data_IF_165074813286
#
_entry.id   IF_165074813286
#
_cell.length_a   1.000
_cell.length_b   1.000
_cell.length_c   1.000
_cell.angle_alpha   90.00
_cell.angle_beta   90.00
_cell.angle_gamma   90.00
#
_symmetry.space_group_name_H-M   'P 1'
#
loop_
_entity.id
_entity.type
_entity.pdbx_description
1 polymer ?
#
# COMPACT_ATOMS: atom_id res chain seq x y z
N UNK A 1 20.29 2.40 34.43
CA UNK A 1 20.85 1.24 33.17
C UNK A 1 19.84 0.38 32.95
N UNK A 2 19.25 0.13 31.46
CA UNK A 2 18.11 -1.11 31.52
C UNK A 2 17.36 0.15 30.03
N UNK A 3 17.29 1.34 29.69
CA UNK A 3 16.16 1.84 29.32
C UNK A 3 16.59 1.43 27.72
N UNK A 4 16.01 0.17 27.31
CA UNK A 4 16.14 0.27 25.84
C UNK A 4 15.30 1.04 24.81
N UNK A 5 15.80 2.09 24.02
CA UNK A 5 15.12 3.18 23.40
C UNK A 5 15.11 2.08 21.94
N UNK A 6 13.00 1.99 21.86
CA UNK A 6 12.58 0.92 21.03
C UNK A 6 12.64 1.78 19.53
N UNK A 7 13.39 1.58 18.68
CA UNK A 7 13.75 2.98 17.10
C UNK A 7 12.37 1.93 16.34
N UNK A 8 12.09 -0.03 16.66
CA UNK A 8 11.61 -0.44 15.71
C UNK A 8 9.91 -0.13 16.36
N UNK A 9 9.25 1.13 15.66
CA UNK A 9 8.01 1.21 15.52
C UNK A 9 7.82 1.09 13.86
N UNK A 10 7.86 0.25 13.77
CA UNK A 10 7.00 -0.82 12.32
C UNK A 10 5.77 -0.03 11.99
N UNK A 11 6.30 1.23 11.08
CA UNK A 11 5.40 1.99 10.16
C UNK A 11 4.47 0.93 9.67
N UNK A 12 3.45 -0.11 9.98
CA UNK A 12 2.70 -0.65 8.44
C UNK A 12 2.63 0.00 7.62
N UNK A 13 3.41 -0.71 6.49
CA UNK A 13 3.51 -0.14 4.96
C UNK A 13 2.89 -1.19 4.35
N UNK A 14 1.51 -1.86 4.36
CA UNK A 14 0.58 -2.62 4.08
C UNK A 14 -0.24 -1.39 3.82
N UNK A 15 -0.31 -1.32 2.03
CA UNK A 15 -1.80 -0.93 1.63
C UNK A 15 -2.39 -1.62 1.08
N UNK A 16 -3.67 -1.06 1.11
CA UNK A 16 -4.61 -2.07 -0.01
C UNK A 16 -5.48 -0.87 -0.99
N UNK A 17 -5.82 -1.58 -2.11
CA UNK A 17 -6.34 -0.26 -3.28
C UNK A 17 -7.30 -1.14 -3.66
N UNK A 18 -8.86 -0.64 -3.96
CA UNK A 18 -10.17 -1.26 -4.32
C UNK A 18 -10.72 -0.56 -5.30
N UNK A 19 -10.52 -0.80 -6.52
CA UNK A 19 -11.23 -0.62 -7.35
C UNK A 19 -12.13 -1.20 -8.26
N UNK A 20 -13.03 -0.97 -9.32
CA UNK A 20 -13.86 -1.72 -9.41
C UNK A 20 -14.07 -2.04 -11.29
N UNK A 21 -12.54 -1.52 -11.64
CA UNK A 21 -11.97 -2.07 -12.53
C UNK A 21 -10.47 -1.60 -12.77
N UNK A 22 -10.25 -2.54 -13.90
CA UNK A 22 -8.09 -2.45 -14.35
C UNK A 22 -7.86 -0.97 -14.37
N UNK A 23 -8.72 -0.18 -15.27
CA UNK A 23 -8.18 1.07 -15.18
C UNK A 23 -8.08 2.12 -14.01
N UNK A 24 -9.31 2.17 -13.29
CA UNK A 24 -9.20 2.48 -11.76
C UNK A 24 -7.94 2.22 -11.00
N UNK A 25 -7.74 0.40 -11.29
CA UNK A 25 -6.60 0.35 -10.41
C UNK A 25 -5.40 0.91 -10.83
N UNK A 26 -4.82 1.11 -12.14
CA UNK A 26 -3.80 1.42 -12.92
C UNK A 26 -3.89 3.20 -12.09
N UNK A 27 -4.97 3.58 -12.46
CA UNK A 27 -5.29 5.01 -11.67
C UNK A 27 -4.61 5.28 -10.89
N UNK A 28 -4.91 4.22 -9.53
CA UNK A 28 -4.87 4.67 -8.35
C UNK A 28 -3.32 4.30 -7.75
N UNK A 29 -2.70 3.34 -8.67
CA UNK A 29 -1.31 2.67 -8.16
C UNK A 29 -0.43 4.18 -9.05
N UNK A 30 -0.64 4.91 -10.15
CA UNK A 30 -0.07 5.92 -10.50
C UNK A 30 0.03 6.62 -9.18
N UNK A 31 -1.15 6.97 -9.05
CA UNK A 31 -1.53 8.48 -7.81
C UNK A 31 -0.72 7.89 -6.39
N UNK A 32 -0.36 6.61 -5.83
CA UNK A 32 0.45 5.61 -5.03
C UNK A 32 1.22 6.00 -5.20
N UNK A 33 2.12 5.72 -6.38
CA UNK A 33 3.78 5.91 -6.10
C UNK A 33 3.92 7.33 -6.52
N UNK A 34 3.10 8.11 -7.12
CA UNK A 34 3.68 9.39 -7.09
C UNK A 34 3.41 9.87 -5.66
N UNK A 35 2.68 9.51 -4.79
CA UNK A 35 2.70 10.48 -3.13
C UNK A 35 3.81 9.82 -2.23
N UNK A 36 4.23 8.26 -2.47
CA UNK A 36 5.11 7.53 -2.01
C UNK A 36 6.35 8.38 -2.01
N UNK A 37 6.69 8.05 -3.77
CA UNK A 37 7.99 9.19 -4.20
C UNK A 37 8.27 10.47 -3.40
N UNK A 38 7.13 10.76 -3.17
CA UNK A 38 7.29 12.34 -2.42
C UNK A 38 7.93 12.07 -1.45
N UNK A 39 7.53 10.93 -0.98
CA UNK A 39 7.74 11.10 0.52
C UNK A 39 9.43 9.86 0.94
N UNK A 40 9.66 10.09 -0.48
CA UNK A 40 11.41 8.98 -0.82
C UNK A 40 10.95 7.39 -0.21
N UNK A 41 9.61 6.96 -0.55
CA UNK A 41 9.07 5.74 -0.09
C UNK A 41 8.75 4.64 -1.37
N UNK A 42 8.77 3.82 -1.44
CA UNK A 42 8.72 3.00 -3.24
C UNK A 42 8.25 1.76 -2.97
N UNK A 43 7.03 1.33 -4.22
CA UNK A 43 6.24 0.23 -4.34
C UNK A 43 6.89 -1.13 -4.27
N UNK A 44 6.98 -1.63 -3.53
CA UNK A 44 7.35 -3.39 -3.50
C UNK A 44 6.68 -4.36 -4.12
N UNK A 45 6.60 -4.21 -5.76
CA UNK A 45 6.28 -4.84 -6.68
C UNK A 45 6.21 -6.01 -6.08
N UNK A 46 7.00 -6.75 -5.95
CA UNK A 46 7.53 -8.29 -5.31
C UNK A 46 6.51 -8.68 -4.39
N UNK A 47 6.01 -7.99 -3.55
CA UNK A 47 5.16 -8.20 -2.32
C UNK A 47 3.80 -7.75 -2.21
N UNK A 48 3.89 -7.15 -3.87
CA UNK A 48 2.42 -6.66 -4.26
C UNK A 48 1.34 -8.05 -4.36
N UNK A 49 0.49 -7.89 -4.23
CA UNK A 49 -0.93 -8.98 -4.83
C UNK A 49 -2.49 -7.90 -4.98
N UNK A 50 -2.00 -8.64 -6.50
CA UNK A 50 -4.00 -8.13 -7.05
C UNK A 50 -4.66 -9.49 -6.62
N UNK A 51 -5.30 -9.24 -6.18
CA UNK A 51 -6.84 -10.13 -5.42
C UNK A 51 -7.96 -9.33 -5.74
N UNK A 52 -9.12 -10.68 -6.61
CA UNK A 52 -10.43 -9.79 -7.18
C UNK A 52 -11.31 -10.49 -6.28
N UNK A 53 -12.40 -9.24 -5.65
CA UNK A 53 -13.11 -9.52 -4.53
C UNK A 53 -14.73 -9.32 -5.79
N UNK A 54 -15.34 -10.30 -5.18
CA UNK A 54 -16.50 -9.86 -5.91
C UNK A 54 -17.62 -9.21 -4.86
N UNK A 55 -18.02 -8.11 -4.94
CA UNK A 55 -19.36 -7.20 -4.19
C UNK A 55 -20.27 -7.86 -4.34
N UNK A 56 -21.19 -8.36 -3.39
CA UNK A 56 -22.31 -8.77 -3.85
C UNK A 56 -23.29 -7.72 -2.56
N UNK A 57 -23.60 -6.75 -3.71
CA UNK A 57 -24.87 -6.05 -2.99
C UNK A 57 -26.14 -6.80 -2.86
N UNK A 58 -26.56 -6.41 -1.56
CA UNK A 58 -27.66 -7.25 -0.63
C UNK A 58 -29.06 -7.07 -0.74
#
# INVERSE_FOLDING_TARGET
IGGSKIFNLRFADDTTLIATSQEELVALLNILEQHSAAYGLGINYNKTKIESMIIIDK
#
